data_IF_353946996161
#
_entry.id   IF_353946996161
#
_cell.length_a   1.000
_cell.length_b   1.000
_cell.length_c   1.000
_cell.angle_alpha   90.00
_cell.angle_beta   90.00
_cell.angle_gamma   90.00
#
_symmetry.space_group_name_H-M   'P 1'
#
loop_
_entity.id
_entity.type
_entity.pdbx_description
1 polymer ?
#
# COMPACT_ATOMS: atom_id res chain seq x y z
N UNK A 1 19.20 -12.82 3.23
CA UNK A 1 17.83 -13.13 1.98
C UNK A 1 18.56 -12.21 0.97
N UNK A 2 19.02 -12.78 -0.29
CA UNK A 2 19.61 -12.08 -1.24
C UNK A 2 18.24 -10.97 -1.77
N UNK A 3 18.80 -10.02 -2.13
CA UNK A 3 17.45 -8.92 -2.88
C UNK A 3 16.89 -9.14 -3.74
N UNK A 4 17.40 -10.38 -4.92
CA UNK A 4 15.79 -10.49 -5.48
C UNK A 4 15.85 -11.42 -5.19
N UNK A 5 15.69 -12.54 -4.27
CA UNK A 5 14.79 -13.38 -3.00
C UNK A 5 13.62 -12.75 -2.54
N UNK A 6 14.07 -11.49 -1.57
CA UNK A 6 13.14 -10.64 -1.43
C UNK A 6 12.43 -10.19 -1.65
N UNK A 7 12.57 -9.51 -3.40
CA UNK A 7 11.20 -9.08 -4.47
C UNK A 7 10.63 -10.11 -4.62
N UNK A 8 11.44 -11.19 -5.20
CA UNK A 8 10.53 -12.27 -5.65
C UNK A 8 9.04 -12.81 -4.25
N UNK A 9 9.41 -12.39 -3.17
CA UNK A 9 8.13 -12.80 -2.19
C UNK A 9 7.53 -11.91 -2.10
N UNK A 10 7.99 -10.69 -2.71
CA UNK A 10 7.02 -9.32 -2.54
C UNK A 10 5.94 -9.04 -3.85
N UNK A 11 6.61 -9.57 -4.87
CA UNK A 11 5.66 -9.70 -6.26
C UNK A 11 4.76 -10.80 -5.83
N UNK A 12 4.91 -12.47 -5.03
CA UNK A 12 4.13 -13.65 -4.72
C UNK A 12 2.68 -12.54 -3.73
N UNK A 13 3.27 -11.95 -2.53
CA UNK A 13 2.78 -11.79 -1.95
C UNK A 13 1.56 -10.84 -2.65
N UNK A 14 1.88 -10.11 -2.89
CA UNK A 14 1.21 -9.05 -3.92
C UNK A 14 0.17 -9.47 -5.05
N UNK A 15 0.60 -10.71 -5.43
CA UNK A 15 -0.46 -11.31 -6.84
C UNK A 15 -1.64 -12.15 -5.97
N UNK A 16 -1.06 -12.47 -4.35
CA UNK A 16 -1.95 -13.04 -3.37
C UNK A 16 -3.07 -12.27 -2.98
N UNK A 17 -2.68 -11.43 -2.51
CA UNK A 17 -3.53 -10.14 -2.51
C UNK A 17 -4.30 -10.01 -3.72
N UNK A 18 -3.75 -9.26 -4.81
CA UNK A 18 -4.47 -9.08 -5.85
C UNK A 18 -6.03 -10.09 -6.37
N UNK A 19 -5.37 -11.20 -5.97
CA UNK A 19 -6.23 -12.22 -6.39
C UNK A 19 -7.52 -12.40 -5.20
N UNK A 20 -7.20 -12.04 -3.97
CA UNK A 20 -8.17 -12.08 -3.07
C UNK A 20 -9.02 -11.33 -3.32
N UNK A 21 -8.43 -9.63 -4.23
CA UNK A 21 -9.37 -8.50 -4.05
C UNK A 21 -9.94 -8.87 -5.03
N UNK A 22 -9.68 -9.23 -6.27
CA UNK A 22 -10.89 -9.53 -7.59
C UNK A 22 -11.72 -10.62 -6.51
N UNK A 23 -11.66 -11.87 -6.26
CA UNK A 23 -12.65 -12.68 -5.79
C UNK A 23 -13.62 -11.97 -4.71
N UNK A 24 -13.01 -10.70 -3.74
CA UNK A 24 -13.74 -10.06 -3.02
C UNK A 24 -15.02 -9.29 -3.59
N UNK A 25 -14.10 -8.58 -5.15
CA UNK A 25 -14.97 -7.94 -5.75
C UNK A 25 -16.05 -8.60 -6.34
N UNK A 26 -15.98 -9.53 -6.91
CA UNK A 26 -17.29 -10.55 -7.37
C UNK A 26 -18.07 -11.52 -6.73
N UNK A 27 -17.28 -11.59 -5.88
CA UNK A 27 -18.19 -12.05 -4.29
C UNK A 27 -19.47 -11.07 -3.68
N UNK A 28 -19.17 -9.70 -4.13
CA UNK A 28 -19.31 -8.25 -3.05
C UNK A 28 -20.30 -7.48 -4.18
N UNK A 29 -21.31 -7.95 -5.11
CA UNK A 29 -21.91 -7.01 -5.85
C UNK A 29 -22.95 -6.50 -5.79
N UNK A 30 -23.45 -7.22 -4.20
CA UNK A 30 -24.46 -6.83 -3.37
C UNK A 30 -24.61 -4.89 -3.16
N UNK A 31 -26.06 -4.56 -3.54
CA UNK A 31 -26.47 -2.82 -3.43
C UNK A 31 -26.23 -2.72 -2.09
N UNK A 32 -25.09 -1.85 -1.18
CA UNK A 32 -25.68 -1.26 0.30
C UNK A 32 -25.88 0.37 0.18
N UNK A 33 -26.83 0.56 0.73
CA UNK A 33 -27.41 1.83 1.15
C UNK A 33 -25.78 2.51 1.79
N UNK A 34 -25.06 3.54 1.50
CA UNK A 34 -23.82 4.10 2.27
C UNK A 34 -24.12 5.68 2.38
N UNK A 35 -24.06 5.97 3.75
CA UNK A 35 -24.24 7.95 4.27
C UNK A 35 -22.96 8.14 4.30
N UNK A 36 -22.30 8.76 3.44
CA UNK A 36 -21.37 9.69 3.09
C UNK A 36 -21.65 11.31 3.14
N UNK A 37 -21.46 11.32 4.48
CA UNK A 37 -20.87 13.36 4.57
C UNK A 37 -22.26 13.65 4.17
N UNK A 38 -23.66 13.08 4.68
CA UNK A 38 -25.45 14.00 4.04
C UNK A 38 -25.65 13.53 2.74
N UNK A 39 -24.81 12.67 2.02
CA UNK A 39 -25.51 11.78 0.85
C UNK A 39 -26.04 10.64 1.03
N UNK A 40 -26.60 9.97 0.59
CA UNK A 40 -27.10 8.66 0.69
C UNK A 40 -27.29 7.78 -0.84
N UNK A 41 -26.56 7.02 -1.14
CA UNK A 41 -27.30 6.60 -2.31
C UNK A 41 -26.77 4.73 -2.01
N UNK A 42 -27.02 3.76 -2.82
CA UNK A 42 -26.57 2.87 -3.29
C UNK A 42 -25.29 2.25 -3.62
N UNK A 43 -24.62 1.92 -3.71
CA UNK A 43 -23.28 1.48 -4.36
C UNK A 43 -22.61 0.12 -4.04
N UNK A 44 -22.15 -0.66 -4.97
CA UNK A 44 -21.72 -1.93 -4.69
C UNK A 44 -20.77 -2.02 -3.60
N UNK A 45 -21.38 -3.24 -2.51
CA UNK A 45 -20.94 -3.20 -1.11
C UNK A 45 -19.19 -3.54 -1.75
N UNK A 46 -18.42 -3.80 -3.05
CA UNK A 46 -17.73 -4.15 -3.34
C UNK A 46 -16.94 -3.31 -3.28
N UNK A 47 -17.03 -2.09 -4.80
CA UNK A 47 -16.81 -1.22 -5.10
C UNK A 47 -16.12 -0.32 -3.50
N UNK A 48 -17.17 -0.53 -2.63
CA UNK A 48 -16.91 0.52 -1.34
C UNK A 48 -16.06 0.13 -0.98
N UNK A 49 -16.02 -1.11 -0.64
CA UNK A 49 -14.72 -1.66 0.35
C UNK A 49 -13.45 -1.74 -0.79
N UNK A 50 -13.48 -2.07 -2.10
CA UNK A 50 -12.10 -1.92 -2.74
C UNK A 50 -11.15 -1.01 -2.75
N UNK A 51 -12.43 0.35 -2.98
CA UNK A 51 -11.86 1.80 -2.84
C UNK A 51 -11.47 2.04 -1.31
N UNK A 52 -11.84 1.70 -0.62
CA UNK A 52 -11.24 1.78 1.10
C UNK A 52 -10.27 0.85 0.87
N UNK A 53 -10.03 -0.40 0.80
CA UNK A 53 -8.64 -0.91 0.57
C UNK A 53 -7.35 -0.28 0.05
N UNK A 54 -7.97 0.23 -1.21
CA UNK A 54 -6.80 0.76 -1.76
C UNK A 54 -6.55 2.01 -1.10
N UNK A 55 -7.24 2.71 -0.80
CA UNK A 55 -6.81 4.17 -0.49
C UNK A 55 -6.38 3.86 1.25
N UNK A 56 -6.54 2.91 1.92
CA UNK A 56 -5.90 2.57 2.89
C UNK A 56 -3.90 1.79 2.62
N UNK A 57 -4.22 0.91 1.28
CA UNK A 57 -2.84 0.68 0.62
C UNK A 57 -2.02 2.11 0.51
N UNK A 58 -2.98 2.79 -0.49
CA UNK A 58 -1.81 3.94 -1.02
C UNK A 58 -1.36 4.89 0.36
N UNK A 59 -2.19 4.97 1.42
CA UNK A 59 -1.41 5.72 2.83
C UNK A 59 -0.61 4.94 3.23
N UNK A 60 -0.44 3.81 3.63
CA UNK A 60 0.68 3.15 3.65
C UNK A 60 1.91 2.90 2.94
N UNK A 61 1.81 2.84 1.80
CA UNK A 61 2.82 3.13 0.69
C UNK A 61 3.78 4.60 0.60
N UNK A 62 2.90 5.70 0.90
CA UNK A 62 3.31 6.70 1.01
C UNK A 62 4.06 6.96 2.26
N UNK A 63 3.35 6.52 4.04
CA UNK A 63 4.11 6.66 4.79
C UNK A 63 5.54 5.47 4.73
N UNK A 64 5.47 4.14 4.04
CA UNK A 64 6.62 3.38 3.92
C UNK A 64 7.93 4.47 2.73
N UNK A 65 7.07 4.40 1.88
CA UNK A 65 8.20 6.13 0.87
C UNK A 65 8.53 6.73 1.70
N UNK A 66 7.56 7.47 2.43
CA UNK A 66 8.61 8.59 3.63
C UNK A 66 9.69 8.14 4.41
N UNK A 67 9.42 7.22 4.89
CA UNK A 67 10.29 6.35 5.72
C UNK A 67 11.95 5.59 4.76
N UNK A 68 11.73 5.37 3.64
CA UNK A 68 12.82 5.24 2.59
C UNK A 68 13.38 6.14 2.48
N UNK A 69 12.82 7.20 2.26
CA UNK A 69 13.49 8.70 1.76
C UNK A 69 14.17 9.29 2.89
N UNK A 70 13.12 9.28 3.79
CA UNK A 70 14.34 9.43 5.13
C UNK A 70 15.72 8.66 5.80
N UNK A 71 15.62 7.87 5.39
CA UNK A 71 16.70 6.43 5.99
C UNK A 71 17.77 6.92 5.04
N UNK A 72 17.42 6.67 3.55
CA UNK A 72 18.28 7.49 2.84
C UNK A 72 19.27 8.88 2.74
N UNK A 73 18.01 9.74 2.88
CA UNK A 73 18.88 11.07 3.57
C UNK A 73 19.83 11.15 4.53
N UNK A 74 19.70 10.17 5.54
CA UNK A 74 20.42 10.34 6.61
C UNK A 74 21.43 9.67 6.32
N UNK A 75 21.21 8.39 5.86
CA UNK A 75 22.03 7.31 5.37
C UNK A 75 23.75 8.74 4.26
N UNK A 76 23.14 9.34 3.49
CA UNK A 76 23.73 10.45 2.88
C UNK A 76 24.61 11.23 3.15
N UNK A 77 23.24 12.10 4.56
CA UNK A 77 24.43 12.66 5.57
C UNK A 77 25.56 12.19 6.20
N UNK A 78 25.43 11.24 6.69
CA UNK A 78 26.75 10.61 7.88
C UNK A 78 27.64 10.46 7.14
N UNK A 79 27.41 10.05 5.59
CA UNK A 79 28.86 9.66 4.77
C UNK A 79 29.61 11.13 4.51
N UNK A 80 29.07 12.18 4.57
CA UNK A 80 29.55 13.48 4.44
C UNK A 80 30.19 14.05 5.35
N UNK A 81 30.20 13.51 6.72
CA UNK A 81 30.40 13.88 8.21
C UNK A 81 31.71 12.96 8.52
N UNK A 82 31.95 12.07 7.57
CA UNK A 82 33.03 11.22 8.14
C UNK A 82 34.22 11.36 7.82
N UNK A 83 35.28 12.12 8.43
CA UNK A 83 36.51 12.84 8.05
C UNK A 83 37.79 11.60 7.72
N UNK A 84 38.38 11.83 6.76
CA UNK A 84 39.49 10.64 6.44
C UNK A 84 40.43 10.29 7.54
N UNK A 85 40.39 9.42 7.81
CA UNK A 85 41.06 8.60 8.65
C UNK A 85 42.79 8.93 8.32
N UNK A 86 43.53 9.67 8.78
CA UNK A 86 44.72 9.82 8.17
C UNK A 86 45.61 8.91 9.71
#
# INVERSE_FOLDING_TARGET
MSRAGATWTAVIAGLVVFILLVVFFIQNQDMAQVHFLGLVGPVPLGIALFIAAVAGGVLVAIAGAVRIFQLRAAARRARRTTPPRR
#
